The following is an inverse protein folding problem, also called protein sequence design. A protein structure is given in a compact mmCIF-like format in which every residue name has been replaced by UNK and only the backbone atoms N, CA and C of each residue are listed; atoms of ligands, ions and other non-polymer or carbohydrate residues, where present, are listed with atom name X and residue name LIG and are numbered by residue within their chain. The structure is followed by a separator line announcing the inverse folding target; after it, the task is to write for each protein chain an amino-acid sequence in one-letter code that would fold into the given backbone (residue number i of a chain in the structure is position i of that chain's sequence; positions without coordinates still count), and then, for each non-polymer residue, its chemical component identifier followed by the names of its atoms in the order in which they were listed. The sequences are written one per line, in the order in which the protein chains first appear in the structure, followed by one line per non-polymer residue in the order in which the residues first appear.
data_IF_497603139096
#
_entry.id   IF_497603139096
#
_cell.length_a   1.000
_cell.length_b   1.000
_cell.length_c   1.000
_cell.angle_alpha   90.00
_cell.angle_beta   90.00
_cell.angle_gamma   90.00
#
_symmetry.space_group_name_H-M   'P 1'
#
loop_
_entity.id
_entity.type
_entity.pdbx_description
1 polymer ?
#
# COMPACT_ATOMS: atom_id res chain seq x y z
N UNK A 1 19.38 -15.41 5.41
CA UNK A 1 19.54 -13.62 5.16
C UNK A 1 18.85 -12.72 4.28
N UNK A 2 17.55 -12.54 5.39
CA UNK A 2 16.61 -11.84 5.01
C UNK A 2 15.76 -10.39 5.60
N UNK A 3 17.08 -9.73 5.23
CA UNK A 3 16.67 -8.41 6.29
C UNK A 3 16.92 -7.42 5.10
N UNK A 4 16.27 -7.24 4.29
CA UNK A 4 15.99 -5.46 3.30
C UNK A 4 14.55 -5.76 3.01
N UNK A 5 13.75 -6.11 3.47
CA UNK A 5 12.05 -5.96 2.60
C UNK A 5 11.92 -4.79 3.14
N UNK A 6 11.88 -3.90 1.47
CA UNK A 6 12.09 -2.73 1.52
C UNK A 6 10.62 -1.83 1.91
N UNK A 7 10.16 -0.74 1.47
CA UNK A 7 8.75 0.03 2.57
C UNK A 7 7.66 -1.34 2.01
N UNK A 8 8.22 -1.23 0.08
CA UNK A 8 7.03 -2.07 -0.51
C UNK A 8 6.10 -3.19 0.35
N UNK A 9 7.46 -4.07 0.53
CA UNK A 9 6.99 -5.15 1.19
C UNK A 9 6.42 -5.43 2.33
N UNK A 10 6.97 -4.63 2.94
CA UNK A 10 6.37 -4.33 4.49
C UNK A 10 4.94 -3.84 4.17
N UNK A 11 4.34 -2.92 3.76
CA UNK A 11 3.08 -2.35 3.76
C UNK A 11 2.80 -3.84 3.16
N UNK A 12 2.74 -4.42 2.03
CA UNK A 12 2.18 -5.44 1.35
C UNK A 12 2.02 -6.93 2.25
N UNK A 13 2.82 -7.06 3.20
CA UNK A 13 2.64 -8.30 4.37
C UNK A 13 2.11 -7.40 5.22
N UNK A 14 1.82 -6.68 5.74
CA UNK A 14 0.67 -5.47 6.50
C UNK A 14 -0.63 -5.57 5.84
N UNK A 15 -0.43 -5.49 4.97
CA UNK A 15 -2.09 -5.45 4.04
C UNK A 15 -3.04 -6.43 4.11
N UNK A 16 -1.88 -7.92 3.75
CA UNK A 16 -2.40 -9.30 4.01
C UNK A 16 -2.34 -9.80 4.99
N UNK A 17 -2.29 -9.06 6.24
CA UNK A 17 -2.18 -9.37 7.56
C UNK A 17 -3.75 -9.05 8.18
N UNK A 18 -3.43 -7.59 7.70
CA UNK A 18 -4.68 -6.60 8.39
C UNK A 18 -6.26 -6.83 7.54
N UNK A 19 -6.34 -7.11 5.99
CA UNK A 19 -6.81 -7.28 5.29
C UNK A 19 -6.68 -8.25 4.31
N UNK A 20 -6.64 -9.25 4.80
CA UNK A 20 -6.66 -10.61 3.61
C UNK A 20 -7.23 -10.78 2.30
N UNK A 21 -8.69 -10.19 2.40
CA UNK A 21 -9.21 -9.65 1.45
C UNK A 21 -9.28 -8.57 0.11
N UNK A 22 -7.87 -7.72 0.72
CA UNK A 22 -7.76 -6.81 -0.58
C UNK A 22 -6.57 -7.67 -1.20
N UNK A 23 -6.75 -7.61 -2.51
CA UNK A 23 -5.77 -8.22 -3.40
C UNK A 23 -4.60 -6.95 -3.32
N UNK A 24 -3.80 -6.91 -2.74
CA UNK A 24 -2.05 -6.27 -2.59
C UNK A 24 -1.22 -6.83 -3.30
N UNK A 25 -0.45 -6.42 -4.13
CA UNK A 25 0.88 -6.76 -4.82
C UNK A 25 1.78 -5.88 -4.99
N UNK A 26 3.24 -5.95 -4.46
CA UNK A 26 4.29 -5.30 -4.99
C UNK A 26 4.81 -4.86 -6.65
N UNK A 27 4.17 -3.60 -6.86
CA UNK A 27 5.01 -3.50 -8.45
C UNK A 27 6.04 -2.35 -8.51
N UNK A 28 7.27 -3.05 -9.69
CA UNK A 28 8.16 -2.17 -9.79
C UNK A 28 8.09 -0.81 -10.63
N UNK A 29 7.81 0.21 -10.14
CA UNK A 29 7.78 1.51 -11.34
C UNK A 29 9.16 1.78 -11.79
N UNK A 30 9.06 1.06 -13.09
CA UNK A 30 10.64 1.27 -13.74
C UNK A 30 10.94 2.87 -14.18
N UNK A 31 9.94 3.73 -14.31
CA UNK A 31 9.70 5.19 -14.22
C UNK A 31 10.27 5.50 -13.53
N UNK A 32 10.17 5.09 -12.11
CA UNK A 32 10.85 6.33 -11.31
C UNK A 32 11.76 5.43 -10.44
N UNK A 33 12.19 4.11 -10.55
CA UNK A 33 12.95 3.28 -10.07
C UNK A 33 11.93 2.93 -8.57
N UNK A 34 11.22 3.03 -8.25
CA UNK A 34 10.53 3.17 -6.58
C UNK A 34 9.37 1.70 -6.88
N UNK A 35 9.76 0.97 -5.80
CA UNK A 35 9.04 -0.35 -5.93
C UNK A 35 7.23 0.53 -5.16
N UNK A 36 6.31 0.17 -5.48
CA UNK A 36 5.21 0.76 -5.64
C UNK A 36 4.53 -0.52 -4.96
N UNK A 37 2.79 -0.08 -4.23
CA UNK A 37 2.33 -1.59 -3.75
C UNK A 37 0.92 -1.05 -4.15
N UNK A 38 0.28 -1.94 -5.76
CA UNK A 38 -1.06 -1.81 -6.00
C UNK A 38 -1.87 -2.33 -5.17
N UNK A 39 -2.93 -2.21 -4.73
CA UNK A 39 -4.17 -2.68 -3.89
C UNK A 39 -5.05 -2.47 -4.58
N UNK A 40 -6.19 -3.84 -4.66
CA UNK A 40 -7.62 -3.45 -5.19
C UNK A 40 -8.58 -4.63 -4.82
N UNK A 41 -9.44 -3.95 -4.39
CA UNK A 41 -10.93 -4.41 -3.88
C UNK A 41 -12.34 -3.95 -4.08
N UNK A 42 -12.90 -5.14 -4.40
CA UNK A 42 -14.06 -5.05 -5.24
C UNK A 42 -14.04 -4.43 -6.20
N UNK A 43 -14.83 -3.26 -5.91
CA UNK A 43 -14.91 -2.31 -7.30
C UNK A 43 -13.87 -1.26 -7.17
N UNK A 44 -13.04 -1.25 -6.26
CA UNK A 44 -12.24 -0.07 -5.82
C UNK A 44 -11.26 -0.44 -5.78
N UNK A 45 -10.69 0.44 -7.19
CA UNK A 45 -8.90 0.04 -7.26
C UNK A 45 -8.90 -0.55 -8.89
N UNK A 46 -7.58 -0.58 -9.39
CA UNK A 46 -6.35 -0.79 -8.97
C UNK A 46 -5.81 0.90 -8.51
N UNK A 47 -5.59 1.05 -7.30
CA UNK A 47 -5.31 2.17 -6.66
C UNK A 47 -3.26 1.69 -6.09
N UNK A 48 -2.84 2.90 -6.58
CA UNK A 48 -1.26 2.57 -6.11
C UNK A 48 -0.47 3.08 -5.20
N UNK A 49 0.06 2.82 -4.13
CA UNK A 49 0.44 3.49 -3.29
C UNK A 49 2.20 3.26 -3.14
N UNK A 50 2.87 4.63 -2.69
CA UNK A 50 4.11 4.80 -2.92
C UNK A 50 4.94 5.39 -1.63
N UNK A 51 5.65 4.71 -1.31
CA UNK A 51 6.93 5.20 -0.29
C UNK A 51 7.63 6.40 -0.89
N UNK A 52 7.09 7.61 0.09
CA UNK A 52 8.34 8.86 -0.28
C UNK A 52 9.45 9.21 0.56
N UNK A 53 9.43 8.18 0.69
CA UNK A 53 11.43 8.23 1.83
C UNK A 53 10.58 8.10 3.27
N UNK A 54 9.61 8.94 3.64
CA UNK A 54 8.86 9.45 4.73
C UNK A 54 7.80 8.93 5.62
N UNK A 55 6.72 8.78 4.15
CA UNK A 55 5.65 7.76 4.76
C UNK A 55 4.71 7.13 3.60
N UNK A 56 4.25 6.05 3.30
CA UNK A 56 3.01 5.94 2.22
C UNK A 56 2.57 6.61 1.72
N UNK A 57 2.08 6.61 0.95
CA UNK A 57 1.34 8.04 0.20
C UNK A 57 0.49 7.11 -1.00
N UNK A 58 -0.80 7.98 -0.77
CA UNK A 58 -1.55 7.40 -2.24
C UNK A 58 -1.31 7.83 -3.29
N UNK A 59 -0.42 7.64 -4.34
CA UNK A 59 -0.39 7.68 -5.57
C UNK A 59 -1.08 7.89 -6.70
N UNK A 60 -2.23 6.85 -6.77
CA UNK A 60 -3.14 7.45 -7.32
C UNK A 60 -4.84 7.00 -6.86
N UNK A 61 -5.71 7.63 -7.33
CA UNK A 61 -7.50 7.33 -6.99
C UNK A 61 -8.01 8.58 -6.26
N UNK A 62 -8.99 8.54 -5.66
CA UNK A 62 -9.60 9.27 -5.40
C UNK A 62 -8.83 10.22 -3.88
N UNK A 63 -8.28 9.66 -3.19
CA UNK A 63 -7.20 9.88 -2.23
C UNK A 63 -5.63 10.17 -2.48
N UNK A 64 -5.66 10.49 -3.70
CA UNK A 64 -4.10 11.05 -4.50
C UNK A 64 -3.69 12.09 -3.66
N UNK A 65 -1.94 11.86 -3.25
CA UNK A 65 -1.25 12.87 -2.13
C UNK A 65 -1.78 12.57 -0.49
N UNK A 66 -2.53 11.83 -0.59
CA UNK A 66 -3.18 11.82 0.73
C UNK A 66 -2.55 10.65 1.41
N UNK A 67 -1.53 11.14 2.95
CA UNK A 67 -1.05 10.31 3.68
C UNK A 67 -1.52 9.45 4.83
N UNK A 68 -0.53 7.77 4.52
CA UNK A 68 -1.19 7.01 4.98
C UNK A 68 -0.50 6.91 6.66
N UNK A 69 0.82 7.61 6.34
CA UNK A 69 1.87 7.44 7.07
C UNK A 69 2.97 6.58 7.17
N UNK A 70 4.08 6.38 8.35
CA UNK A 70 5.24 6.10 8.03
C UNK A 70 4.90 4.23 8.51
N UNK A 71 4.07 4.16 9.15
CA UNK A 71 4.05 2.83 9.74
C UNK A 71 3.23 1.64 8.78
N UNK A 72 3.53 0.89 8.41
CA UNK A 72 2.93 -0.52 7.65
C UNK A 72 1.66 -0.66 7.98
N UNK A 73 1.41 -1.05 9.18
CA UNK A 73 0.29 -1.23 10.35
C UNK A 73 -0.84 -0.64 9.83
N UNK A 74 -0.53 0.94 10.34
CA UNK A 74 -1.71 2.10 10.44
C UNK A 74 -1.39 2.34 9.19
N UNK A 75 -0.72 2.20 7.93
CA UNK A 75 -1.05 2.18 6.55
C UNK A 75 -1.80 1.35 5.86
N UNK A 76 -1.79 -0.63 6.35
CA UNK A 76 -2.58 -1.03 5.86
C UNK A 76 -4.29 -1.14 6.62
N UNK A 77 -3.70 -0.20 7.76
CA UNK A 77 -5.10 -0.48 8.33
C UNK A 77 -6.20 1.10 7.59
N UNK A 78 -5.45 2.11 7.18
CA UNK A 78 -6.11 3.00 7.15
C UNK A 78 -6.90 2.76 5.33
N UNK A 79 -5.83 2.07 4.62
CA UNK A 79 -6.19 1.40 3.06
C UNK A 79 -7.47 0.45 3.33
N UNK A 80 -7.64 -0.23 4.06
CA UNK A 80 -8.39 -1.49 4.62
C UNK A 80 -9.88 -0.44 5.00
N UNK A 81 -9.69 0.52 5.62
CA UNK A 81 -11.16 1.65 6.17
C UNK A 81 -11.23 2.15 4.43
N UNK A 82 -10.25 2.61 3.73
CA UNK A 82 -10.72 3.67 2.68
C UNK A 82 -10.86 2.61 1.78
N UNK A 83 -10.65 1.59 1.58
CA UNK A 83 -11.38 0.43 0.36
C UNK A 83 -12.84 0.02 1.10
N UNK A 84 -12.79 0.62 2.44
CA UNK A 84 -14.50 -0.41 3.36
C UNK A 84 -14.54 -1.66 2.94
N UNK A 85 -12.86 -2.46 3.07
CA UNK A 85 -12.65 -3.40 3.43
C UNK A 85 -12.49 -3.46 5.10
N UNK A 86 -13.15 -3.72 5.89
CA UNK A 86 -12.89 -3.56 7.31
C UNK A 86 -12.65 -4.81 7.55
N UNK A 87 -11.39 -4.46 8.59
CA UNK A 87 -11.16 -6.02 9.23
C UNK A 87 -12.89 -6.88 10.38
#
# INVERSE_FOLDING_TARGET
MFDDFGPAERLHAAVRRCAPQIAAAPVQDEEAGLTRVIVTYRDAGPWLIRWDGTSYTWHNGPHKDTRLGPDPETAAARVATTLGATP
#
